data_IF_584268099257
#
_entry.id   IF_584268099257
#
_cell.length_a   1.000
_cell.length_b   1.000
_cell.length_c   1.000
_cell.angle_alpha   90.00
_cell.angle_beta   90.00
_cell.angle_gamma   90.00
#
_symmetry.space_group_name_H-M   'P 1'
#
loop_
_entity.id
_entity.type
_entity.pdbx_description
1 polymer ?
#
# COMPACT_ATOMS: atom_id res chain seq x y z
N UNK A 1 -14.22 16.90 -14.86
CA UNK A 1 -15.11 16.24 -15.44
C UNK A 1 -15.79 15.31 -14.18
N UNK A 2 -16.98 15.08 -14.12
CA UNK A 2 -17.27 13.72 -13.22
C UNK A 2 -16.14 12.48 -13.35
N UNK A 3 -15.76 11.89 -12.20
CA UNK A 3 -15.53 10.61 -12.00
C UNK A 3 -16.44 9.69 -12.62
N UNK A 4 -16.35 8.56 -14.42
CA UNK A 4 -16.66 7.45 -14.08
C UNK A 4 -16.76 5.97 -13.48
N UNK A 5 -17.79 5.44 -13.18
CA UNK A 5 -17.87 4.13 -12.17
C UNK A 5 -18.30 3.43 -12.72
N UNK A 6 -18.21 2.23 -12.65
CA UNK A 6 -19.38 1.29 -13.21
C UNK A 6 -19.54 0.21 -12.04
N UNK A 7 -20.95 0.06 -11.78
CA UNK A 7 -21.17 -0.85 -11.18
C UNK A 7 -22.03 -2.26 -11.88
N UNK A 8 -21.61 -3.41 -11.22
CA UNK A 8 -21.94 -4.41 -11.96
C UNK A 8 -22.39 -5.91 -11.06
N UNK A 9 -23.52 -6.04 -10.93
CA UNK A 9 -23.80 -6.97 -10.12
C UNK A 9 -25.45 -7.50 -10.95
N UNK A 10 -25.22 -9.30 -10.95
CA UNK A 10 -26.83 -10.20 -11.50
C UNK A 10 -28.09 -9.67 -10.94
N UNK A 11 -28.29 -9.56 -9.53
CA UNK A 11 -29.48 -8.91 -9.11
C UNK A 11 -29.96 -7.50 -9.30
N UNK A 12 -30.90 -7.18 -9.65
CA UNK A 12 -31.61 -5.78 -10.12
C UNK A 12 -31.55 -5.16 -9.34
N UNK A 13 -32.03 -5.85 -8.35
CA UNK A 13 -32.78 -5.31 -6.84
C UNK A 13 -31.57 -4.59 -6.00
N UNK A 14 -30.12 -5.43 -6.23
CA UNK A 14 -28.67 -4.80 -5.80
C UNK A 14 -28.47 -3.51 -6.23
N UNK A 15 -28.45 -3.42 -7.94
CA UNK A 15 -27.95 -2.04 -8.68
C UNK A 15 -29.10 -1.14 -8.22
N UNK A 16 -30.65 -1.49 -8.29
CA UNK A 16 -31.65 -0.40 -7.67
C UNK A 16 -31.17 0.21 -6.37
N UNK A 17 -30.75 -0.68 -5.27
CA UNK A 17 -30.45 -0.17 -4.29
C UNK A 17 -29.27 0.32 -4.37
N UNK A 18 -28.10 0.30 -5.00
CA UNK A 18 -26.87 1.45 -5.13
C UNK A 18 -27.46 2.01 -6.05
N UNK A 19 -28.21 2.38 -6.68
CA UNK A 19 -28.46 3.92 -7.63
C UNK A 19 -29.17 4.33 -6.56
N UNK A 20 -30.07 4.42 -5.68
CA UNK A 20 -31.02 4.76 -4.91
C UNK A 20 -30.32 5.43 -3.42
N UNK A 21 -29.10 4.62 -3.03
CA UNK A 21 -28.22 4.86 -2.38
C UNK A 21 -26.74 5.95 -2.74
N UNK A 22 -26.54 5.58 -3.81
CA UNK A 22 -25.67 6.81 -4.15
C UNK A 22 -25.86 7.78 -5.32
N UNK A 23 -27.51 8.31 -4.82
CA UNK A 23 -28.35 9.35 -5.43
C UNK A 23 -27.73 10.94 -4.90
N UNK A 24 -27.34 10.97 -3.94
CA UNK A 24 -26.40 12.05 -3.60
C UNK A 24 -25.31 12.28 -4.61
N UNK A 25 -24.52 11.37 -4.90
CA UNK A 25 -22.85 11.44 -5.55
C UNK A 25 -23.38 11.91 -6.98
N UNK A 26 -24.26 11.93 -7.73
CA UNK A 26 -24.45 12.33 -9.06
C UNK A 26 -23.76 13.02 -9.32
N UNK A 27 -24.00 14.45 -8.92
CA UNK A 27 -23.07 15.40 -9.10
C UNK A 27 -21.97 15.32 -9.32
N UNK A 28 -20.88 14.42 -8.73
CA UNK A 28 -19.79 14.25 -8.98
C UNK A 28 -19.27 12.90 -9.44
N UNK A 29 -19.94 11.83 -9.86
CA UNK A 29 -19.64 10.71 -10.41
C UNK A 29 -20.88 10.22 -11.52
N UNK A 30 -20.08 10.04 -12.71
CA UNK A 30 -21.01 9.20 -13.79
C UNK A 30 -21.17 8.16 -13.22
N UNK A 31 -22.21 7.17 -13.24
CA UNK A 31 -22.47 6.21 -12.74
C UNK A 31 -22.97 4.95 -13.80
N UNK A 32 -22.59 3.71 -13.87
CA UNK A 32 -23.09 3.18 -14.85
C UNK A 32 -23.51 1.25 -13.70
N UNK A 33 -24.30 1.04 -14.84
CA UNK A 33 -25.13 0.11 -13.87
C UNK A 33 -25.42 -1.49 -15.09
N UNK A 34 -24.70 -2.29 -14.51
CA UNK A 34 -24.74 -3.38 -15.68
C UNK A 34 -25.20 -4.76 -15.10
N UNK A 35 -26.48 -5.35 -15.54
CA UNK A 35 -26.47 -6.72 -14.47
C UNK A 35 -25.73 -7.89 -15.40
N UNK A 36 -24.35 -7.67 -15.83
CA UNK A 36 -23.69 -8.83 -16.56
C UNK A 36 -22.01 -8.25 -16.95
N UNK A 37 -21.25 -8.97 -16.67
CA UNK A 37 -19.94 -8.76 -16.98
C UNK A 37 -19.79 -8.25 -18.11
N UNK A 38 -20.45 -9.29 -19.26
CA UNK A 38 -20.04 -9.16 -21.05
C UNK A 38 -20.87 -7.61 -21.25
N UNK A 39 -22.09 -7.11 -20.52
CA UNK A 39 -22.09 -5.61 -21.18
C UNK A 39 -21.39 -4.71 -20.26
N UNK A 40 -20.84 -4.76 -19.19
CA UNK A 40 -19.71 -3.97 -18.39
C UNK A 40 -19.05 -3.88 -19.30
N UNK A 41 -18.21 -5.33 -19.60
CA UNK A 41 -17.06 -4.75 -20.79
C UNK A 41 -17.43 -4.27 -21.96
N UNK A 42 -18.08 -4.57 -22.98
CA UNK A 42 -18.94 -3.38 -24.06
C UNK A 42 -18.91 -2.30 -23.73
N UNK A 43 -18.76 -1.73 -22.81
CA UNK A 43 -19.29 -0.55 -22.08
C UNK A 43 -17.69 0.36 -22.12
N UNK A 44 -17.80 -0.59 -21.55
CA UNK A 44 -15.68 -0.31 -21.46
C UNK A 44 -14.67 -0.08 -22.39
N UNK A 45 -15.38 -0.66 -23.59
CA UNK A 45 -14.37 -0.70 -24.79
C UNK A 45 -14.62 0.74 -25.67
N UNK A 46 -16.05 1.35 -25.32
CA UNK A 46 -16.31 2.09 -25.68
C UNK A 46 -16.28 3.72 -24.94
N UNK A 47 -16.25 4.01 -23.93
CA UNK A 47 -16.31 4.74 -22.87
C UNK A 47 -14.96 4.77 -21.89
N UNK A 48 -14.40 5.79 -21.35
CA UNK A 48 -13.30 5.61 -20.56
C UNK A 48 -14.19 5.37 -18.56
N UNK A 49 -13.57 4.41 -18.41
CA UNK A 49 -13.88 4.62 -16.46
C UNK A 49 -12.43 4.53 -15.82
N UNK A 50 -13.39 5.15 -14.95
CA UNK A 50 -12.25 5.15 -13.30
C UNK A 50 -11.70 4.23 -12.59
N UNK A 51 -13.28 3.31 -12.16
CA UNK A 51 -13.50 2.95 -11.73
C UNK A 51 -14.60 1.57 -11.59
N UNK A 52 -13.73 0.16 -11.84
CA UNK A 52 -15.03 -1.00 -11.48
C UNK A 52 -15.68 -0.96 -10.33
N UNK A 53 -16.49 -1.08 -9.94
CA UNK A 53 -17.25 -2.37 -8.59
C UNK A 53 -18.03 -3.43 -8.95
N UNK A 54 -17.22 -4.58 -8.81
CA UNK A 54 -18.15 -5.60 -9.17
C UNK A 54 -18.81 -6.64 -7.84
N UNK A 55 -19.78 -7.02 -8.02
CA UNK A 55 -20.36 -8.13 -7.70
C UNK A 55 -19.19 -9.83 -7.76
N UNK A 56 -18.63 -10.58 -6.63
CA UNK A 56 -18.21 -11.42 -6.79
C UNK A 56 -19.16 -13.16 -7.65
N UNK A 57 -20.09 -12.94 -6.99
CA UNK A 57 -20.90 -14.12 -7.44
C UNK A 57 -22.15 -13.69 -8.52
N UNK A 58 -21.55 -13.65 -9.95
CA UNK A 58 -22.19 -13.84 -11.43
C UNK A 58 -22.20 -15.21 -11.96
N UNK A 59 -23.41 -15.31 -12.44
CA UNK A 59 -23.70 -16.19 -13.64
C UNK A 59 -22.79 -16.14 -14.75
N UNK A 60 -22.52 -17.15 -15.62
CA UNK A 60 -21.47 -17.33 -16.60
C UNK A 60 -20.14 -17.16 -16.38
N UNK A 61 -19.77 -15.51 -16.24
CA UNK A 61 -18.14 -14.75 -16.22
C UNK A 61 -18.67 -14.16 -14.36
N UNK A 62 -17.88 -14.92 -13.84
CA UNK A 62 -17.69 -14.40 -12.20
C UNK A 62 -17.14 -13.08 -12.62
N UNK A 63 -17.14 -12.49 -11.06
CA UNK A 63 -16.64 -11.12 -10.36
C UNK A 63 -15.10 -10.90 -10.50
N UNK A 64 -14.65 -12.71 -10.28
CA UNK A 64 -12.91 -12.95 -10.36
C UNK A 64 -12.10 -12.80 -11.69
N UNK A 65 -13.15 -13.54 -12.28
CA UNK A 65 -12.91 -13.66 -13.96
C UNK A 65 -13.06 -12.16 -14.63
N UNK A 66 -14.29 -11.74 -14.58
CA UNK A 66 -14.51 -10.17 -15.16
C UNK A 66 -13.15 -8.69 -14.77
N UNK A 67 -12.68 -8.88 -13.38
CA UNK A 67 -12.19 -8.39 -12.76
C UNK A 67 -10.47 -8.24 -13.22
N UNK A 68 -10.33 -9.69 -13.59
CA UNK A 68 -9.03 -10.58 -14.27
C UNK A 68 -9.20 -10.05 -15.76
N UNK A 69 -10.21 -9.92 -16.69
CA UNK A 69 -10.33 -9.25 -17.63
C UNK A 69 -10.03 -7.81 -17.88
N UNK A 70 -11.02 -6.99 -17.06
CA UNK A 70 -10.58 -5.41 -16.81
C UNK A 70 -9.31 -5.07 -16.68
N UNK A 71 -8.26 -5.98 -15.68
CA UNK A 71 -6.87 -5.85 -14.98
C UNK A 71 -6.47 -5.67 -17.02
N UNK A 72 -6.85 -7.49 -17.77
CA UNK A 72 -5.82 -7.43 -18.88
C UNK A 72 -6.10 -6.19 -19.30
N UNK A 73 -6.97 -5.71 -19.71
CA UNK A 73 -7.40 -4.71 -20.95
C UNK A 73 -7.45 -3.17 -20.31
N UNK A 74 -7.83 -3.21 -19.59
CA UNK A 74 -7.32 -1.83 -18.92
C UNK A 74 -6.79 -1.65 -17.40
N UNK A 75 -5.72 -1.70 -17.46
CA UNK A 75 -4.55 -2.13 -15.92
C UNK A 75 -4.59 -0.43 -15.10
N UNK A 76 -5.15 0.56 -16.10
CA UNK A 76 -5.50 1.17 -15.23
C UNK A 76 -6.42 2.21 -14.68
N UNK A 77 -7.29 1.12 -14.74
CA UNK A 77 -8.52 1.34 -13.54
C UNK A 77 -8.65 -0.07 -12.59
N UNK A 78 -9.36 1.42 -11.65
CA UNK A 78 -9.88 0.46 -10.46
C UNK A 78 -10.08 -0.40 -10.24
N UNK A 79 -10.04 -1.25 -9.70
CA UNK A 79 -11.01 -2.70 -9.52
C UNK A 79 -11.09 -2.68 -7.98
N UNK A 80 -12.61 -2.64 -7.30
CA UNK A 80 -13.33 -2.98 -6.46
C UNK A 80 -14.01 -4.13 -6.52
N UNK A 81 -13.60 -4.85 -5.39
CA UNK A 81 -14.84 -6.46 -5.31
C UNK A 81 -15.78 -6.32 -4.16
N UNK A 82 -16.83 -6.31 -4.52
CA UNK A 82 -18.01 -6.76 -3.80
C UNK A 82 -18.12 -7.80 -3.59
N UNK A 83 -18.20 -8.13 -1.79
CA UNK A 83 -18.35 -10.11 -1.75
C UNK A 83 -18.90 -10.14 -0.29
N UNK A 84 -19.75 -11.39 -0.33
CA UNK A 84 -20.73 -11.83 0.96
C UNK A 84 -19.59 -12.53 1.67
N UNK A 85 -19.53 -12.95 2.81
CA UNK A 85 -19.25 -13.72 4.24
C UNK A 85 -19.08 -15.58 3.12
N UNK A 86 -19.83 -15.47 2.65
CA UNK A 86 -19.74 -16.99 1.58
C UNK A 86 -18.61 -16.92 0.63
N UNK A 87 -17.72 -15.97 0.17
CA UNK A 87 -17.49 -16.24 -1.17
C UNK A 87 -15.79 -16.18 -0.91
N UNK A 88 -15.27 -16.89 0.42
CA UNK A 88 -13.75 -17.12 0.32
C UNK A 88 -13.09 -17.82 -0.65
N UNK A 89 -13.27 -18.74 -1.52
CA UNK A 89 -12.40 -19.40 -2.59
C UNK A 89 -12.97 -18.06 -3.92
N UNK A 90 -13.43 -17.27 -4.18
CA UNK A 90 -13.53 -16.35 -5.20
C UNK A 90 -12.96 -14.75 -5.12
N UNK A 91 -12.90 -14.64 -3.21
CA UNK A 91 -11.86 -13.92 -3.23
C UNK A 91 -10.38 -14.20 -3.22
N UNK A 92 -10.09 -15.16 -3.10
CA UNK A 92 -8.55 -15.61 -2.87
C UNK A 92 -8.34 -15.89 -4.56
N UNK A 93 -9.28 -16.18 -5.46
CA UNK A 93 -9.40 -16.18 -7.41
C UNK A 93 -8.90 -14.95 -7.61
N UNK A 94 -9.37 -13.72 -6.58
CA UNK A 94 -9.42 -12.44 -7.12
C UNK A 94 -8.47 -11.33 -6.62
N UNK A 95 -7.77 -11.86 -5.81
CA UNK A 95 -6.50 -11.19 -4.78
C UNK A 95 -5.14 -10.83 -5.63
N UNK A 96 -5.02 -11.42 -6.93
CA UNK A 96 -4.54 -11.05 -7.73
C UNK A 96 -5.26 -9.96 -8.97
N UNK A 97 -6.62 -9.52 -8.56
CA UNK A 97 -6.97 -8.99 -10.14
C UNK A 97 -8.01 -7.76 -9.37
N UNK A 98 -8.35 -8.03 -8.13
CA UNK A 98 -8.84 -6.69 -7.00
C UNK A 98 -7.83 -6.00 -6.61
N UNK A 99 -8.08 -4.67 -6.27
CA UNK A 99 -7.53 -3.83 -5.38
C UNK A 99 -7.96 -3.59 -4.22
N UNK A 100 -9.37 -3.31 -4.26
CA UNK A 100 -9.94 -3.44 -2.94
C UNK A 100 -10.93 -4.43 -2.96
N UNK A 101 -11.34 -4.91 -1.61
CA UNK A 101 -12.42 -5.26 -1.07
C UNK A 101 -13.39 -4.72 -0.29
N UNK A 102 -14.84 -5.21 -0.45
CA UNK A 102 -15.43 -4.16 0.22
C UNK A 102 -16.86 -5.42 0.88
N UNK A 103 -17.13 -5.84 2.03
CA UNK A 103 -18.25 -6.53 2.12
C UNK A 103 -19.24 -6.36 2.18
N UNK A 104 -20.29 -7.08 1.88
CA UNK A 104 -21.84 -7.12 1.63
C UNK A 104 -22.54 -7.23 2.94
N UNK A 105 -23.47 -6.22 3.16
CA UNK A 105 -23.94 -5.25 2.62
C UNK A 105 -22.51 -3.83 2.82
N UNK A 106 -22.94 -3.53 1.74
CA UNK A 106 -21.94 -1.94 2.14
C UNK A 106 -22.33 -0.94 2.20
N UNK A 107 -21.89 -0.22 2.97
CA UNK A 107 -22.82 1.30 3.14
C UNK A 107 -21.96 2.33 1.88
N UNK A 108 -23.40 3.13 1.52
CA UNK A 108 -22.81 4.81 1.03
C UNK A 108 -21.59 4.96 1.13
N UNK A 109 -21.73 5.41 2.79
CA UNK A 109 -19.94 5.79 3.21
C UNK A 109 -18.95 5.18 3.33
N UNK A 110 -18.75 4.15 3.25
CA UNK A 110 -17.79 2.77 3.21
C UNK A 110 -17.43 3.01 1.52
N UNK A 111 -18.26 2.89 0.51
CA UNK A 111 -18.00 2.72 -1.37
C UNK A 111 -17.99 3.94 -1.19
N UNK A 112 -18.27 5.38 -0.58
CA UNK A 112 -17.73 6.74 -0.99
C UNK A 112 -16.53 7.23 -0.32
N UNK A 113 -16.31 6.70 0.22
CA UNK A 113 -14.82 6.65 1.03
C UNK A 113 -14.18 5.72 0.37
N UNK A 114 -13.98 4.75 -0.29
CA UNK A 114 -13.22 3.90 -1.04
C UNK A 114 -12.80 4.68 -2.21
N UNK A 115 -13.83 4.74 -2.83
CA UNK A 115 -13.79 5.55 -4.17
C UNK A 115 -13.16 7.07 -4.15
N UNK A 116 -13.35 7.97 -3.07
CA UNK A 116 -12.65 9.34 -2.61
C UNK A 116 -11.58 9.43 -2.55
N UNK A 117 -10.93 7.93 -1.70
CA UNK A 117 -9.83 8.04 -1.56
C UNK A 117 -8.65 7.44 -2.59
N UNK A 118 -9.34 7.00 -3.48
CA UNK A 118 -8.53 6.50 -4.62
C UNK A 118 -8.83 7.89 -5.07
N UNK A 119 -10.06 8.35 -5.20
CA UNK A 119 -9.77 9.97 -6.20
C UNK A 119 -8.30 10.85 -6.06
N UNK A 120 -8.74 10.83 -4.26
CA UNK A 120 -7.50 11.84 -3.93
C UNK A 120 -5.86 11.12 -4.37
N UNK A 121 -5.79 10.13 -3.82
CA UNK A 121 -4.44 10.11 -4.56
C UNK A 121 -4.18 9.22 -6.11
N UNK A 122 -4.96 9.84 -7.14
CA UNK A 122 -4.67 9.91 -8.35
C UNK A 122 -4.13 11.24 -8.69
N UNK A 123 -4.31 12.30 -7.93
CA UNK A 123 -3.77 13.37 -8.02
C UNK A 123 -2.18 13.63 -7.86
N UNK A 124 -1.64 12.47 -7.02
CA UNK A 124 -0.59 12.21 -6.39
C UNK A 124 0.43 12.11 -7.69
N UNK A 125 0.27 11.47 -8.71
CA UNK A 125 0.96 10.65 -9.84
C UNK A 125 -0.13 11.61 -11.13
N UNK A 126 0.58 12.72 -11.36
CA UNK A 126 0.29 13.30 -12.53
C UNK A 126 0.13 12.45 -14.11
N UNK A 127 1.01 11.11 -14.04
CA UNK A 127 1.15 10.86 -15.36
C UNK A 127 0.52 9.89 -15.16
N UNK A 128 -0.55 9.52 -16.29
CA UNK A 128 -1.06 8.53 -16.83
C UNK A 128 -0.13 7.14 -16.68
N UNK A 129 0.53 6.87 -17.49
CA UNK A 129 2.00 5.95 -17.58
C UNK A 129 2.01 5.38 -16.45
N UNK A 130 2.73 6.30 -15.19
CA UNK A 130 3.17 5.51 -13.84
C UNK A 130 1.75 5.54 -13.35
N UNK A 131 0.77 5.85 -13.55
CA UNK A 131 -0.74 5.18 -12.92
C UNK A 131 -0.91 3.86 -13.41
N UNK A 132 -1.31 3.55 -14.48
CA UNK A 132 -1.13 1.77 -14.94
C UNK A 132 0.13 1.51 -14.63
N UNK A 133 1.14 1.30 -14.60
CA UNK A 133 2.30 0.63 -14.03
C UNK A 133 1.88 0.17 -12.94
N UNK A 134 1.27 1.44 -11.69
CA UNK A 134 1.41 0.93 -10.59
C UNK A 134 -0.04 0.48 -10.05
N UNK A 135 -0.95 0.58 -11.22
CA UNK A 135 -2.48 -0.40 -10.82
C UNK A 135 -2.01 -1.53 -11.86
N UNK A 136 -1.53 -2.13 -12.07
CA UNK A 136 -1.04 -3.42 -12.93
C UNK A 136 -0.23 -4.00 -11.64
N UNK A 137 0.12 -3.41 -10.82
CA UNK A 137 1.04 -4.29 -9.52
C UNK A 137 0.21 -5.13 -8.60
N UNK A 138 0.16 -6.35 -8.89
CA UNK A 138 -0.09 -7.43 -8.10
C UNK A 138 0.15 -7.69 -6.24
N UNK A 139 2.00 -7.57 -6.60
CA UNK A 139 2.32 -8.18 -5.23
C UNK A 139 3.63 -7.03 -5.60
N UNK A 140 4.44 -6.99 -4.74
CA UNK A 140 6.09 -6.45 -4.35
C UNK A 140 6.81 -7.53 -4.23
N UNK A 141 7.99 -7.46 -4.62
CA UNK A 141 9.14 -8.51 -4.50
C UNK A 141 9.56 -8.44 -3.02
N UNK A 142 9.82 -9.64 -3.09
CA UNK A 142 10.40 -10.43 -1.45
C UNK A 142 11.67 -10.58 -1.98
N UNK A 143 13.08 -10.61 -0.73
CA UNK A 143 13.98 -10.88 -0.51
C UNK A 143 13.82 -12.36 -0.51
N UNK A 144 14.56 -13.12 -1.49
CA UNK A 144 14.91 -14.96 -1.36
C UNK A 144 14.97 -15.51 -0.40
N UNK A 145 15.54 -15.31 0.63
CA UNK A 145 16.13 -15.93 1.87
C UNK A 145 14.46 -15.80 2.39
N UNK A 146 14.06 -14.54 2.40
CA UNK A 146 12.98 -14.76 3.59
C UNK A 146 11.38 -15.36 2.93
N UNK A 147 11.32 -15.14 1.35
CA UNK A 147 10.26 -15.95 0.93
C UNK A 147 10.32 -17.64 0.88
N UNK A 148 11.94 -17.75 0.60
CA UNK A 148 12.60 -19.58 1.63
C UNK A 148 12.12 -20.15 2.58
N UNK A 149 12.03 -19.02 3.51
CA UNK A 149 11.96 -19.53 5.00
C UNK A 149 10.60 -19.68 5.36
N UNK A 150 9.42 -18.29 4.57
CA UNK A 150 7.92 -18.72 4.46
C UNK A 150 7.32 -19.73 3.80
N UNK A 151 8.17 -20.60 2.59
CA UNK A 151 8.04 -21.79 2.14
C UNK A 151 7.76 -23.09 3.07
N UNK A 152 9.57 -22.87 3.33
CA UNK A 152 10.02 -23.78 4.50
C UNK A 152 8.84 -23.85 6.01
N UNK A 153 8.54 -22.62 6.36
CA UNK A 153 7.73 -22.98 7.84
C UNK A 153 6.28 -23.40 7.11
N UNK A 154 5.65 -23.02 5.77
CA UNK A 154 4.42 -23.11 5.51
C UNK A 154 3.73 -24.96 5.23
N UNK A 155 5.43 -25.11 4.67
CA UNK A 155 5.41 -26.67 3.97
C UNK A 155 5.58 -27.46 5.57
N UNK A 156 6.58 -26.80 6.70
CA UNK A 156 6.46 -27.80 8.32
C UNK A 156 5.25 -28.53 8.63
N UNK A 157 5.06 -29.89 9.35
CA UNK A 157 4.34 -30.04 10.21
C UNK A 157 4.05 -29.57 11.33
N UNK A 158 5.25 -28.71 11.31
CA UNK A 158 4.69 -27.78 12.87
C UNK A 158 4.91 -27.14 12.72
N UNK A 159 3.98 -25.85 11.29
CA UNK A 159 4.36 -24.91 10.71
C UNK A 159 3.28 -23.62 11.83
N UNK A 160 3.51 -23.08 12.55
CA UNK A 160 3.37 -21.97 13.18
C UNK A 160 2.78 -20.88 12.82
N UNK A 161 2.07 -20.24 12.72
CA UNK A 161 0.97 -18.63 12.60
C UNK A 161 2.33 -17.97 13.31
N UNK A 162 2.42 -17.96 14.39
CA UNK A 162 3.48 -16.48 15.07
C UNK A 162 4.91 -16.63 14.21
N UNK A 163 5.59 -17.92 13.74
CA UNK A 163 6.57 -17.83 13.05
C UNK A 163 6.04 -17.17 12.13
N UNK A 164 5.04 -17.79 10.94
CA UNK A 164 4.85 -16.86 9.72
C UNK A 164 4.93 -15.87 9.76
N UNK A 165 3.93 -14.79 10.76
CA UNK A 165 3.81 -13.74 11.14
C UNK A 165 5.26 -12.99 11.21
N UNK A 166 6.24 -13.79 12.09
CA UNK A 166 7.59 -13.55 12.30
C UNK A 166 8.37 -12.83 10.98
N UNK A 167 8.07 -14.09 10.07
CA UNK A 167 9.24 -13.79 8.93
C UNK A 167 8.41 -12.39 7.62
N UNK A 168 6.98 -12.69 7.83
CA UNK A 168 6.25 -11.38 7.09
C UNK A 168 6.70 -10.18 7.77
N UNK A 169 6.74 -10.24 9.14
CA UNK A 169 7.01 -8.64 9.45
C UNK A 169 8.20 -8.76 8.96
N UNK A 170 9.37 -9.15 8.84
CA UNK A 170 10.55 -8.76 8.03
C UNK A 170 10.69 -8.20 6.70
N UNK A 171 9.60 -8.69 5.97
CA UNK A 171 9.39 -8.56 4.81
C UNK A 171 8.91 -7.30 4.29
N UNK A 172 9.12 -6.20 3.18
CA UNK A 172 8.03 -5.30 3.29
C UNK A 172 7.10 -5.79 2.22
N UNK A 173 7.33 -6.44 1.26
CA UNK A 173 6.41 -7.25 -0.13
C UNK A 173 5.45 -8.17 0.50
N UNK A 174 5.94 -8.54 1.75
CA UNK A 174 4.88 -10.07 2.25
C UNK A 174 4.07 -9.01 3.24
N UNK A 175 4.63 -7.85 3.96
CA UNK A 175 3.47 -7.15 4.54
C UNK A 175 2.73 -6.35 4.45
N UNK A 176 3.03 -5.92 3.12
CA UNK A 176 2.14 -4.82 2.17
C UNK A 176 1.02 -5.94 2.23
N UNK A 177 1.09 -6.62 1.42
CA UNK A 177 0.11 -7.73 0.77
C UNK A 177 -0.36 -8.41 1.78
N UNK A 178 -0.25 -8.86 2.80
CA UNK A 178 -0.69 -9.39 4.22
C UNK A 178 -1.62 -8.43 4.30
N UNK A 179 -1.54 -7.05 5.45
CA UNK A 179 -2.16 -6.03 5.93
C UNK A 179 -3.10 -5.64 4.37
N UNK A 180 -3.21 -5.17 3.12
CA UNK A 180 -3.83 -5.36 2.13
C UNK A 180 -5.08 -6.31 2.02
N UNK A 181 -4.95 -7.59 2.75
CA UNK A 181 -6.00 -8.61 2.46
C UNK A 181 -6.60 -8.58 3.79
N UNK A 182 -5.70 -8.45 5.47
CA UNK A 182 -6.40 -8.52 6.34
C UNK A 182 -6.90 -7.47 6.66
N UNK A 183 -6.92 -6.18 5.97
CA UNK A 183 -7.57 -4.84 6.10
C UNK A 183 -8.49 -4.41 5.41
N UNK A 184 -8.71 -5.39 4.45
CA UNK A 184 -10.00 -5.56 3.23
C UNK A 184 -11.17 -5.70 4.39
N UNK A 185 -12.81 -5.81 3.63
CA UNK A 185 -13.69 -6.18 4.71
C UNK A 185 -14.03 -7.53 4.49
N UNK A 186 -13.66 -8.45 3.47
CA UNK A 186 -13.54 -9.21 3.26
C UNK A 186 -13.30 -10.29 4.63
N UNK A 187 -12.44 -9.79 5.46
CA UNK A 187 -12.29 -10.78 7.04
C UNK A 187 -12.51 -9.92 7.81
N UNK A 188 -13.76 -9.51 7.81
CA UNK A 188 -14.71 -8.62 8.46
C UNK A 188 -13.61 -8.39 10.17
N UNK A 189 -12.57 -7.83 10.01
CA UNK A 189 -12.15 -7.31 10.79
C UNK A 189 -12.42 -5.88 11.21
N UNK A 190 -13.18 -5.59 12.27
CA UNK A 190 -14.26 -4.03 13.17
C UNK A 190 -13.25 -3.10 13.19
N UNK A 191 -11.35 -3.47 13.35
CA UNK A 191 -10.65 -2.99 13.80
C UNK A 191 -9.43 -2.61 12.52
N UNK A 192 -8.90 -1.37 12.27
CA UNK A 192 -7.93 -1.49 11.79
C UNK A 192 -6.24 -2.55 12.70
N UNK A 193 -6.01 -2.91 11.60
CA UNK A 193 -4.57 -3.52 12.00
C UNK A 193 -3.92 -3.24 10.94
N UNK A 194 -2.29 -2.87 11.69
CA UNK A 194 -1.48 -2.67 11.10
C UNK A 194 -0.07 -3.21 11.60
N UNK A 195 -0.34 -4.30 12.14
CA UNK A 195 0.92 -5.13 12.79
C UNK A 195 0.66 -6.29 12.04
N UNK A 196 1.94 -6.75 11.39
CA UNK A 196 1.80 -8.30 10.35
C UNK A 196 1.55 -9.34 10.94
N UNK A 197 2.00 -9.73 11.97
CA UNK A 197 2.13 -10.78 12.57
C UNK A 197 1.08 -10.87 13.50
N UNK A 198 0.20 -9.37 13.87
CA UNK A 198 -1.41 -9.65 14.25
C UNK A 198 -2.73 -10.43 13.15
N UNK A 199 -1.87 -9.66 12.06
CA UNK A 199 -2.63 -9.83 10.19
C UNK A 199 -2.16 -11.63 9.94
N UNK A 200 -1.31 -11.83 10.45
CA UNK A 200 -1.10 -13.79 10.13
C UNK A 200 -2.25 -14.01 10.96
N UNK A 201 -2.08 -14.22 12.20
CA UNK A 201 -2.91 -14.50 13.02
C UNK A 201 -4.55 -14.30 12.80
N UNK A 202 -4.64 -13.27 12.51
CA UNK A 202 -6.17 -13.37 11.81
C UNK A 202 -6.58 -14.05 10.71
N UNK A 203 -5.54 -13.89 9.59
CA UNK A 203 -5.68 -14.90 8.59
C UNK A 203 -5.92 -16.15 9.17
N UNK A 204 -5.23 -16.61 9.63
CA UNK A 204 -4.87 -18.27 10.38
C UNK A 204 -3.85 -18.97 8.64
N UNK A 205 -3.33 -20.04 9.26
CA UNK A 205 -2.29 -20.64 8.46
C UNK A 205 -2.65 -21.45 7.63
N UNK A 206 -4.33 -21.50 7.23
CA UNK A 206 -4.27 -22.33 5.82
C UNK A 206 -4.96 -20.65 5.20
N UNK A 207 -5.03 -20.42 5.34
CA UNK A 207 -5.25 -18.77 4.35
C UNK A 207 -4.00 -18.36 3.82
N UNK A 208 -3.45 -18.56 4.58
CA UNK A 208 -2.07 -18.06 4.71
C UNK A 208 -1.34 -18.73 3.37
N UNK A 209 -1.43 -20.12 3.81
CA UNK A 209 -0.82 -21.34 3.01
C UNK A 209 -1.30 -21.19 1.68
N UNK A 210 -2.67 -21.12 1.52
CA UNK A 210 -3.56 -21.06 0.26
C UNK A 210 -2.91 -19.86 -0.69
N UNK A 211 -2.98 -18.85 0.04
CA UNK A 211 -2.16 -17.06 -0.46
C UNK A 211 -0.79 -17.39 -1.39
N UNK A 212 -0.02 -18.39 -0.32
CA UNK A 212 1.39 -18.39 -0.49
C UNK A 212 1.80 -19.44 -1.37
N UNK A 213 0.93 -20.65 -0.83
CA UNK A 213 1.86 -21.58 -2.43
C UNK A 213 0.74 -21.77 -3.48
N UNK A 214 -0.87 -21.73 -3.11
CA UNK A 214 -1.40 -21.97 -4.34
C UNK A 214 -1.75 -20.54 -5.18
N UNK A 215 -1.47 -19.00 -4.38
CA UNK A 215 -1.44 -18.17 -5.57
C UNK A 215 -0.31 -17.83 -5.77
N UNK A 216 0.78 -17.17 -5.29
CA UNK A 216 1.94 -17.06 -5.15
C UNK A 216 1.93 -15.32 -5.55
N UNK A 217 1.32 -15.07 -4.40
CA UNK A 217 0.99 -13.96 -3.82
C UNK A 217 2.41 -12.92 -3.70
N UNK A 218 3.10 -13.53 -2.81
CA UNK A 218 4.68 -13.06 -2.98
C UNK A 218 5.36 -13.24 -3.78
N UNK A 219 6.01 -12.61 -4.60
CA UNK A 219 7.10 -12.93 -5.71
C UNK A 219 8.63 -12.39 -5.75
N UNK A 220 9.48 -13.20 -6.17
CA UNK A 220 11.08 -13.03 -5.60
C UNK A 220 11.77 -11.29 -6.79
N UNK A 221 12.78 -10.89 -6.24
CA UNK A 221 13.14 -9.88 -6.55
C UNK A 221 13.68 -10.76 -8.15
N UNK A 222 13.25 -10.16 -8.82
CA UNK A 222 14.54 -10.52 -10.53
C UNK A 222 15.22 -9.35 -11.23
N UNK A 223 15.56 -8.34 -10.30
CA UNK A 223 15.83 -7.52 -10.84
C UNK A 223 17.50 -7.70 -11.60
N UNK A 224 17.66 -6.85 -12.66
CA UNK A 224 18.91 -7.04 -13.70
C UNK A 224 20.02 -6.12 -13.27
N UNK A 225 18.86 -4.57 -12.98
CA UNK A 225 19.94 -3.06 -12.94
C UNK A 225 20.36 -3.04 -11.24
N UNK A 226 19.84 -3.67 -10.15
CA UNK A 226 20.09 -3.19 -8.64
C UNK A 226 20.12 -4.99 -8.52
N UNK A 227 21.32 -5.06 -7.65
CA UNK A 227 21.73 -6.21 -7.02
C UNK A 227 20.98 -7.02 -6.11
N UNK A 228 20.84 -8.30 -5.55
CA UNK A 228 20.39 -8.20 -4.47
C UNK A 228 20.61 -7.53 -2.84
N UNK A 229 21.74 -7.45 -2.94
CA UNK A 229 22.64 -6.74 -1.55
C UNK A 229 21.86 -5.08 -2.04
N UNK A 230 21.09 -4.64 -2.97
CA UNK A 230 20.33 -2.80 -2.70
C UNK A 230 19.27 -2.92 -2.42
N UNK A 231 18.69 -4.02 -2.85
CA UNK A 231 17.39 -4.66 -1.76
C UNK A 231 17.70 -4.69 -0.76
N UNK A 232 18.41 -5.77 0.06
CA UNK A 232 18.43 -5.66 1.41
C UNK A 232 19.09 -4.62 2.12
N UNK A 233 19.71 -3.69 1.33
CA UNK A 233 20.14 -2.77 2.66
C UNK A 233 18.59 -1.53 2.35
N UNK A 234 17.93 -1.81 1.61
CA UNK A 234 16.34 -1.14 1.15
C UNK A 234 16.11 -1.50 2.29
N UNK A 235 15.53 -2.65 2.84
CA UNK A 235 15.08 -3.30 3.52
C UNK A 235 15.30 -3.21 5.16
N UNK A 236 16.75 -3.40 5.50
CA UNK A 236 16.99 -2.71 6.43
C UNK A 236 17.08 -1.05 7.06
N UNK A 237 17.22 -0.80 5.87
CA UNK A 237 16.84 1.11 6.04
C UNK A 237 14.93 1.04 6.47
N UNK A 238 14.08 0.32 5.81
CA UNK A 238 13.12 0.09 6.06
C UNK A 238 12.53 -0.58 7.51
N UNK A 239 13.43 -1.59 7.77
CA UNK A 239 12.78 -1.81 9.37
C UNK A 239 13.35 -1.45 10.35
N UNK A 240 14.70 -0.89 10.40
CA UNK A 240 15.18 0.47 11.26
C UNK A 240 14.47 1.92 11.40
N UNK A 241 14.30 2.21 10.70
CA UNK A 241 13.21 3.27 10.25
C UNK A 241 11.55 2.73 11.09
N UNK A 242 11.18 1.87 10.78
CA UNK A 242 10.03 1.39 11.62
C UNK A 242 10.21 1.14 13.47
N UNK A 243 11.65 0.89 13.56
CA UNK A 243 11.23 0.82 14.99
C UNK A 243 11.86 2.00 15.71
N UNK A 244 12.06 2.91 14.75
CA UNK A 244 12.63 4.05 15.27
C UNK A 244 11.94 4.85 15.03
N UNK A 245 10.50 5.01 14.22
CA UNK A 245 9.32 5.56 14.61
C UNK A 245 8.14 4.88 15.12
N UNK A 246 8.64 3.54 16.26
CA UNK A 246 7.36 3.75 16.73
C UNK A 246 8.04 4.07 18.24
N UNK A 247 9.37 3.78 18.15
CA UNK A 247 9.83 4.29 19.88
C UNK A 247 9.92 5.85 19.72
N UNK A 248 9.92 6.85 18.79
CA UNK A 248 9.88 8.09 18.49
C UNK A 248 8.14 8.31 18.87
N UNK A 249 7.41 7.60 18.40
CA UNK A 249 6.00 7.45 18.87
C UNK A 249 5.51 7.45 20.35
N UNK A 250 5.84 6.41 21.18
CA UNK A 250 6.01 5.63 21.92
C UNK A 250 6.66 6.84 22.86
N UNK A 251 7.44 7.39 22.87
CA UNK A 251 8.02 8.39 23.25
C UNK A 251 7.42 9.84 23.23
N UNK A 252 7.15 9.95 22.86
CA UNK A 252 6.13 11.20 22.59
C UNK A 252 4.77 11.16 23.71
N UNK A 253 4.39 9.37 23.95
CA UNK A 253 3.42 8.98 24.71
C UNK A 253 1.86 8.86 23.76
N UNK A 254 2.38 8.88 22.35
CA UNK A 254 1.08 8.41 21.34
C UNK A 254 0.27 7.15 21.83
N UNK A 255 -0.87 6.93 21.58
CA UNK A 255 -1.73 5.71 21.54
C UNK A 255 -1.18 4.97 20.80
N UNK A 256 -1.55 3.37 21.45
CA UNK A 256 -0.94 2.42 20.66
C UNK A 256 -1.16 2.14 19.37
N UNK A 257 -2.41 2.58 18.95
CA UNK A 257 -3.00 2.42 17.19
C UNK A 257 -1.49 3.59 16.70
N UNK A 258 -1.14 4.92 17.05
CA UNK A 258 0.14 5.71 16.43
C UNK A 258 1.06 5.22 16.42
N UNK A 259 1.16 4.07 17.24
CA UNK A 259 2.66 3.54 17.55
C UNK A 259 2.48 2.29 16.67
N UNK A 260 1.44 1.56 16.25
CA UNK A 260 1.69 0.79 15.61
C UNK A 260 1.82 1.18 14.14
N UNK A 261 1.02 2.30 13.88
CA UNK A 261 0.74 3.27 12.46
C UNK A 261 2.04 3.43 12.23
N UNK A 262 2.94 3.88 13.02
CA UNK A 262 4.16 4.51 12.74
C UNK A 262 4.91 3.23 12.56
N UNK A 263 5.12 2.19 12.78
CA UNK A 263 6.04 1.08 12.79
C UNK A 263 5.59 0.64 11.09
N UNK A 264 4.35 0.85 11.06
CA UNK A 264 4.31 0.00 9.45
C UNK A 264 4.18 1.18 8.80
N UNK A 265 3.95 2.57 8.52
CA UNK A 265 4.55 3.37 8.04
C UNK A 265 5.77 3.70 7.55
N UNK A 266 6.61 3.53 9.06
CA UNK A 266 8.36 3.47 8.66
C UNK A 266 8.74 2.29 7.94
N UNK A 267 7.88 0.91 8.02
CA UNK A 267 8.43 -0.56 7.11
C UNK A 267 8.37 -0.13 5.57
N UNK A 268 7.08 0.81 5.32
CA UNK A 268 6.45 1.05 4.21
C UNK A 268 6.97 2.30 3.25
N UNK A 269 7.77 3.22 4.06
CA UNK A 269 7.88 4.50 3.60
C UNK A 269 8.75 4.78 1.89
N UNK A 270 9.85 4.27 2.07
CA UNK A 270 10.42 3.54 0.83
C UNK A 270 9.89 2.49 -0.15
N UNK A 271 8.71 1.93 -0.24
CA UNK A 271 8.05 0.79 -0.73
C UNK A 271 8.02 1.18 -2.79
N UNK A 272 8.09 2.81 -2.35
CA UNK A 272 8.03 3.26 -3.98
C UNK A 272 9.39 3.19 -4.59
N UNK A 273 10.22 3.05 -3.64
CA UNK A 273 11.67 2.54 -4.31
C UNK A 273 11.60 1.38 -5.33
N UNK A 274 11.11 0.25 -4.59
CA UNK A 274 10.67 -1.41 -5.04
C UNK A 274 10.23 -1.14 -6.33
N UNK A 275 8.78 -0.51 -6.57
CA UNK A 275 8.63 -0.34 -7.43
C UNK A 275 9.49 0.40 -9.01
N UNK A 276 10.07 1.31 -8.55
CA UNK A 276 10.82 2.15 -9.41
C UNK A 276 11.84 1.09 -9.77
N UNK A 277 12.44 0.40 -8.67
CA UNK A 277 13.42 -0.70 -9.05
C UNK A 277 13.08 -1.75 -10.26
N UNK A 278 12.02 -2.46 -9.69
CA UNK A 278 11.73 -3.21 -10.52
C UNK A 278 10.93 -3.15 -11.94
N UNK A 279 9.96 -1.48 -11.87
CA UNK A 279 9.26 -1.70 -13.37
C UNK A 279 10.04 -0.19 -14.33
N UNK A 280 10.77 0.47 -13.27
CA UNK A 280 11.65 1.47 -14.04
C UNK A 280 13.04 1.84 -13.81
N UNK A 281 13.94 0.43 -14.18
CA UNK A 281 15.17 0.21 -13.62
C UNK A 281 15.98 1.10 -14.47
N UNK A 282 16.07 1.92 -15.46
CA UNK A 282 17.13 2.83 -16.18
C UNK A 282 17.05 4.06 -15.88
N UNK A 283 15.36 4.51 -15.44
CA UNK A 283 15.39 5.86 -14.74
C UNK A 283 15.55 5.87 -13.03
N UNK A 284 15.02 5.27 -12.36
CA UNK A 284 15.59 4.86 -11.65
C UNK A 284 16.99 4.91 -11.10
N UNK A 285 17.79 3.82 -12.04
CA UNK A 285 19.77 4.26 -12.35
C UNK A 285 20.09 5.68 -12.69
N UNK A 286 19.04 5.94 -13.88
CA UNK A 286 19.84 7.88 -13.84
C UNK A 286 18.97 8.80 -12.49
N UNK A 287 18.22 8.69 -11.95
CA UNK A 287 17.75 9.56 -10.54
C UNK A 287 18.59 9.30 -9.44
N UNK A 288 19.50 8.13 -9.54
CA UNK A 288 20.56 7.94 -8.42
C UNK A 288 21.70 8.62 -8.92
N UNK A 289 22.39 8.41 -9.96
CA UNK A 289 23.10 9.12 -11.08
C UNK A 289 22.84 10.53 -10.46
N UNK A 290 21.95 10.86 -10.82
CA UNK A 290 21.68 12.46 -10.90
C UNK A 290 21.63 13.21 -9.39
N UNK A 291 21.30 12.24 -8.60
CA UNK A 291 20.92 13.25 -7.15
C UNK A 291 22.81 12.69 -6.32
N UNK A 292 23.50 11.68 -6.83
CA UNK A 292 24.69 11.54 -6.32
C UNK A 292 25.75 12.89 -7.06
N UNK A 293 25.52 13.32 -8.44
CA UNK A 293 26.50 14.44 -8.94
C UNK A 293 25.72 15.72 -8.78
N UNK A 294 24.57 15.77 -8.25
CA UNK A 294 23.75 17.21 -7.60
C UNK A 294 23.87 17.56 -6.58
N UNK A 295 24.17 16.95 -5.93
CA UNK A 295 24.15 16.40 -4.15
C UNK A 295 22.87 16.87 -3.71
N UNK A 296 21.52 16.58 -4.82
CA UNK A 296 20.15 16.87 -4.60
C UNK A 296 19.39 15.77 -3.37
N UNK A 297 18.45 15.81 -2.86
CA UNK A 297 17.77 14.44 -2.29
C UNK A 297 17.12 13.77 -2.98
N UNK A 298 17.11 12.11 -2.89
CA UNK A 298 16.91 11.48 -4.22
C UNK A 298 14.97 11.75 -4.73
N UNK A 299 14.43 11.83 -3.78
CA UNK A 299 13.17 12.25 -4.63
C UNK A 299 13.09 13.65 -5.34
N UNK A 300 14.03 14.48 -5.45
CA UNK A 300 14.28 15.71 -6.09
C UNK A 300 14.26 14.71 -7.75
N UNK A 301 15.51 14.26 -7.83
CA UNK A 301 15.83 13.52 -8.74
C UNK A 301 15.14 12.98 -9.35
N UNK A 302 14.55 11.80 -8.77
CA UNK A 302 13.43 11.19 -9.05
C UNK A 302 12.20 12.04 -9.98
N UNK A 303 11.54 13.22 -9.47
CA UNK A 303 10.61 13.92 -9.86
C UNK A 303 11.25 14.49 -11.38
N UNK A 304 12.66 14.65 -11.43
CA UNK A 304 13.06 15.26 -12.51
C UNK A 304 13.00 14.31 -13.70
N UNK A 305 13.32 12.93 -13.13
CA UNK A 305 13.74 11.98 -13.90
C UNK A 305 12.32 10.89 -14.24
N UNK A 306 11.70 11.02 -13.53
CA UNK A 306 10.28 9.81 -13.63
C UNK A 306 9.56 10.47 -13.69
N UNK A 307 8.94 11.95 -13.21
CA UNK A 307 7.81 12.59 -13.19
C UNK A 307 7.46 12.66 -12.03
N UNK A 308 7.81 12.08 -10.59
CA UNK A 308 7.08 11.46 -9.37
C UNK A 308 7.89 11.08 -8.38
N UNK A 309 7.89 10.67 -6.82
CA UNK A 309 8.48 10.37 -6.27
C UNK A 309 8.66 9.29 -5.56
N UNK A 310 8.96 8.64 -5.20
CA UNK A 310 8.81 6.78 -4.56
C UNK A 310 7.99 6.91 -3.40
N UNK A 311 7.71 8.30 -2.74
CA UNK A 311 6.56 8.22 -1.70
C UNK A 311 5.80 8.66 -2.25
N UNK A 312 5.31 9.52 -3.37
CA UNK A 312 3.87 9.56 -3.73
C UNK A 312 3.31 8.39 -4.92
N UNK A 313 4.59 7.46 -5.16
CA UNK A 313 4.11 6.11 -5.72
C UNK A 313 3.86 5.41 -4.79
N UNK A 314 4.48 5.02 -3.66
CA UNK A 314 4.18 4.28 -2.73
C UNK A 314 2.80 3.91 -2.09
N UNK A 315 2.64 5.69 -1.98
CA UNK A 315 1.72 6.18 -0.97
C UNK A 315 0.75 5.87 -2.00
N UNK A 316 0.29 6.38 -3.56
CA UNK A 316 -0.88 5.65 -3.85
C UNK A 316 -1.03 4.47 -4.14
N UNK A 317 -0.02 3.23 -4.37
CA UNK A 317 -0.20 1.94 -4.46
C UNK A 317 -0.47 1.64 -3.02
N UNK A 318 -0.05 1.97 -2.23
CA UNK A 318 -0.96 1.74 -0.58
C UNK A 318 -2.25 1.92 -0.71
N UNK A 319 -2.51 3.29 -0.72
CA UNK A 319 -3.74 3.67 -0.55
C UNK A 319 -5.13 2.61 -1.82
N UNK A 320 -4.38 2.73 -2.95
CA UNK A 320 -5.49 1.61 -3.76
C UNK A 320 -5.63 0.23 -3.51
N UNK A 321 -4.26 -0.19 -2.17
CA UNK A 321 -4.63 -1.44 -1.97
C UNK A 321 -5.54 -1.26 -0.36
N UNK A 322 -5.79 -0.10 -0.02
CA UNK A 322 -6.82 -0.19 1.03
C UNK A 322 -6.01 0.05 2.14
N UNK A 323 -4.80 0.45 2.32
CA UNK A 323 -4.12 0.77 3.73
C UNK A 323 -4.73 1.78 4.36
N UNK A 324 -5.09 2.31 5.77
CA UNK A 324 -5.02 3.46 6.32
C UNK A 324 -4.51 5.06 5.84
N UNK A 325 -5.57 5.88 6.09
CA UNK A 325 -5.24 7.10 5.24
C UNK A 325 -4.00 7.79 6.51
N UNK A 326 -3.35 7.55 7.71
CA UNK A 326 -2.32 8.03 8.23
C UNK A 326 -1.00 7.33 8.03
N UNK A 327 -0.98 5.91 7.37
CA UNK A 327 -0.02 5.58 6.92
C UNK A 327 0.21 5.85 5.31
N UNK A 328 -0.44 6.07 4.48
CA UNK A 328 -0.87 6.42 2.80
C UNK A 328 -0.17 8.15 3.21
N UNK A 329 -0.65 9.10 4.44
CA UNK A 329 -0.15 10.17 4.28
C UNK A 329 1.32 10.03 4.90
N UNK A 330 2.02 9.23 5.70
CA UNK A 330 3.47 9.11 5.92
C UNK A 330 3.63 8.78 4.87
N UNK A 331 3.38 8.05 4.11
CA UNK A 331 4.13 7.58 2.87
C UNK A 331 4.24 8.59 1.77
N UNK A 332 2.99 9.44 1.68
CA UNK A 332 3.27 10.42 0.79
C UNK A 332 4.47 11.92 1.02
N UNK A 333 4.29 11.81 2.43
CA UNK A 333 4.31 13.07 3.36
C UNK A 333 6.04 13.49 3.60
N UNK A 334 6.23 12.01 3.85
CA UNK A 334 7.32 11.68 4.87
C UNK A 334 9.11 12.61 4.67
N UNK A 335 9.31 13.11 3.54
CA UNK A 335 10.01 14.23 2.76
C UNK A 335 9.60 15.56 3.22
N UNK A 336 8.46 16.00 3.01
CA UNK A 336 8.19 16.99 3.06
C UNK A 336 6.71 17.27 3.84
N UNK A 337 7.08 17.18 5.17
CA UNK A 337 5.77 17.05 5.95
C UNK A 337 4.81 18.14 6.17
N UNK A 338 5.51 19.45 5.89
CA UNK A 338 4.73 20.68 5.89
C UNK A 338 3.78 20.83 4.92
N UNK A 339 3.68 19.96 3.97
CA UNK A 339 2.67 19.68 2.95
C UNK A 339 1.84 18.85 3.32
N UNK A 340 1.42 18.60 4.29
CA UNK A 340 0.53 17.83 4.89
C UNK A 340 -0.23 18.62 5.54
N UNK A 341 -1.80 18.43 4.94
CA UNK A 341 -3.20 19.14 5.68
C UNK A 341 -3.23 19.45 7.18
N UNK A 342 -2.89 18.02 7.96
CA UNK A 342 -2.94 17.54 9.16
C UNK A 342 -1.64 18.04 9.62
N UNK A 343 -1.95 18.95 10.70
CA UNK A 343 -1.25 19.75 11.87
C UNK A 343 -1.12 19.15 13.00
N UNK A 344 -0.65 17.86 13.44
CA UNK A 344 -0.99 16.95 14.25
C UNK A 344 0.38 16.42 14.60
N UNK A 345 0.60 15.64 15.83
CA UNK A 345 1.84 14.83 15.73
C UNK A 345 1.02 13.05 15.27
N UNK A 346 1.74 12.56 14.42
CA UNK A 346 1.04 11.61 13.96
C UNK A 346 2.11 10.26 13.13
N UNK A 347 1.89 9.04 12.73
CA UNK A 347 2.48 8.29 11.80
C UNK A 347 3.88 9.12 11.09
N UNK A 348 3.25 10.30 10.28
CA UNK A 348 4.21 10.60 9.36
C UNK A 348 5.26 11.77 10.44
N UNK A 349 4.82 12.26 11.35
CA UNK A 349 5.87 13.45 12.06
C UNK A 349 7.10 12.08 12.28
N UNK A 350 6.92 10.50 13.19
CA UNK A 350 7.41 9.72 13.58
C UNK A 350 8.32 9.44 12.65
N UNK A 351 7.89 8.88 11.20
CA UNK A 351 8.45 8.02 10.09
C UNK A 351 9.38 9.51 9.61
N UNK A 352 9.12 10.75 9.50
CA UNK A 352 10.27 11.68 9.28
C UNK A 352 11.28 12.14 9.92
N UNK A 353 10.94 11.84 11.43
CA UNK A 353 11.99 11.88 12.35
C UNK A 353 13.05 10.64 12.01
N UNK A 354 12.29 9.71 12.08
CA UNK A 354 13.29 8.41 12.48
C UNK A 354 13.81 8.18 10.77
N UNK A 355 13.26 8.76 9.96
CA UNK A 355 14.32 8.38 8.44
C UNK A 355 15.40 9.24 8.78
N UNK A 356 15.26 10.62 8.90
CA UNK A 356 16.40 11.55 9.29
C UNK A 356 17.44 11.12 10.50
N UNK A 357 17.35 10.41 11.18
CA UNK A 357 17.80 9.56 12.38
C UNK A 357 18.19 8.56 12.20
N UNK A 358 17.97 8.04 11.25
CA UNK A 358 18.41 6.51 10.63
C UNK A 358 19.70 7.01 9.63
N UNK A 359 19.45 8.04 8.67
CA UNK A 359 20.24 8.35 7.49
C UNK A 359 21.44 9.02 8.24
N UNK A 360 21.40 9.91 9.36
CA UNK A 360 22.32 11.07 10.14
C UNK A 360 23.31 9.76 10.87
N UNK A 361 22.69 8.44 11.25
CA UNK A 361 23.48 7.63 11.92
C UNK A 361 24.43 6.68 10.98
N UNK A 362 23.96 6.59 9.67
CA UNK A 362 24.38 5.30 8.94
C UNK A 362 25.50 5.69 7.73
N UNK A 363 24.90 7.25 7.79
CA UNK A 363 25.64 7.90 6.17
C UNK A 363 25.13 7.65 5.07
N UNK A 364 24.35 6.96 5.55
CA UNK A 364 22.66 6.43 4.63
C UNK A 364 23.67 5.81 2.82
N UNK A 365 23.13 4.69 2.71
CA UNK A 365 23.60 4.26 1.41
C UNK A 365 22.99 4.93 0.01
N UNK A 366 23.79 4.72 -0.91
CA UNK A 366 23.92 5.36 -2.01
C UNK A 366 22.92 6.03 -2.46
N UNK A 367 21.74 5.56 -2.50
CA UNK A 367 20.25 5.19 -2.83
C UNK A 367 19.57 6.61 -1.92
N UNK A 368 20.11 7.57 -0.86
CA UNK A 368 19.19 7.97 -0.32
C UNK A 368 19.47 9.64 -0.34
N UNK A 369 20.76 9.79 -0.87
CA UNK A 369 20.21 11.28 -0.98
C UNK A 369 20.70 11.76 0.64
N UNK A 370 20.66 13.00 0.59
CA UNK A 370 20.78 13.86 2.16
C UNK A 370 19.48 13.81 2.41
N UNK A 371 19.21 13.56 4.04
CA UNK A 371 17.99 13.71 4.74
C UNK A 371 17.82 14.62 5.53
N UNK A 372 17.05 15.25 5.50
CA UNK A 372 16.70 16.81 5.64
C UNK A 372 15.36 16.67 6.92
N UNK A 373 15.62 17.01 7.94
CA UNK A 373 14.71 17.21 8.74
C UNK A 373 14.05 18.74 8.52
N UNK A 374 12.27 18.62 8.36
CA UNK A 374 11.78 20.05 8.53
C UNK A 374 11.18 20.52 9.47
N UNK A 375 12.78 21.50 10.01
CA UNK A 375 12.35 22.35 11.57
C UNK A 375 11.33 23.05 11.46
N UNK A 376 10.77 23.66 10.27
CA UNK A 376 9.71 24.62 10.82
C UNK A 376 8.53 23.71 10.89
N UNK A 377 8.03 22.41 10.57
CA UNK A 377 6.97 21.21 10.54
C UNK A 377 7.36 21.29 12.18
N UNK A 378 8.44 20.61 12.37
CA UNK A 378 8.62 20.05 13.55
C UNK A 378 8.39 21.86 14.77
N UNK A 379 8.92 22.48 14.77
CA UNK A 379 8.72 23.90 15.51
C UNK A 379 7.19 24.00 15.77
N UNK A 380 6.15 24.55 14.48
CA UNK A 380 4.76 24.25 14.51
C UNK A 380 4.25 23.46 15.44
N UNK A 381 4.54 22.01 15.75
CA UNK A 381 3.72 21.02 16.39
C UNK A 381 4.78 21.33 18.00
N UNK A 382 5.50 22.04 17.85
CA UNK A 382 6.07 22.39 19.48
C UNK A 382 7.46 20.87 19.92
N UNK A 383 7.86 19.95 19.08
CA UNK A 383 8.38 18.95 19.13
C UNK A 383 9.61 19.35 19.09
N UNK A 384 10.28 20.21 18.15
CA UNK A 384 11.66 20.31 17.32
C UNK A 384 12.98 19.89 18.79
N UNK A 385 12.33 20.44 19.99
CA UNK A 385 13.62 19.73 21.50
C UNK A 385 13.42 18.47 21.42
N UNK A 386 12.13 17.80 21.09
CA UNK A 386 12.37 16.51 20.92
C UNK A 386 13.33 15.58 20.31
N UNK A 387 13.95 16.00 19.20
CA UNK A 387 15.31 15.57 18.67
C UNK A 387 16.07 14.99 19.15
N UNK A 388 16.75 15.35 20.08
CA UNK A 388 17.68 14.87 21.19
C UNK A 388 17.34 14.09 22.04
N UNK A 389 16.57 13.82 22.14
CA UNK A 389 15.84 12.61 23.48
C UNK A 389 15.34 11.35 22.53
N UNK A 390 14.49 12.01 21.49
CA UNK A 390 14.16 10.30 20.65
C UNK A 390 15.34 9.80 20.00
N UNK A 391 16.50 10.63 19.50
CA UNK A 391 17.44 10.03 19.16
C UNK A 391 18.28 9.41 19.93
N UNK A 392 18.33 9.38 21.19
CA UNK A 392 19.11 8.78 22.72
C UNK A 392 17.80 7.50 22.62
N UNK A 393 16.57 7.93 22.46
CA UNK A 393 15.59 6.22 22.97
C UNK A 393 15.96 5.44 21.57
N UNK A 394 15.82 5.61 20.40
CA UNK A 394 16.40 4.74 19.08
C UNK A 394 17.75 4.57 19.17
N UNK A 395 18.48 4.77 19.66
CA UNK A 395 19.94 3.80 20.05
C UNK A 395 19.85 3.16 20.62
N UNK A 396 18.90 3.51 21.98
CA UNK A 396 18.77 2.27 23.18
C UNK A 396 18.06 1.26 22.58
N UNK A 397 16.96 1.40 21.75
CA UNK A 397 15.91 0.40 21.25
C UNK A 397 16.92 -0.58 20.22
N UNK A 398 17.85 -0.18 19.43
CA UNK A 398 18.66 -1.08 18.62
C UNK A 398 19.83 -1.53 19.12
N UNK A 399 19.93 -1.12 20.30
CA UNK A 399 20.72 -1.60 21.03
C UNK A 399 20.53 -2.50 22.14
N UNK A 400 19.39 -2.81 22.31
CA UNK A 400 18.35 -3.98 23.04
C UNK A 400 17.74 -5.23 22.02
N UNK A 401 18.32 -5.20 20.59
CA UNK A 401 17.77 -6.30 20.21
C UNK A 401 19.15 -7.23 19.52
#
# INVERSE_FOLDING_TARGET
MGWSIVFVDDDPGVLEGLQRMLRSMRREWRMHFFPSAAQALAFLESEPVDVVVSDMRMPGVDGAEFLAQVKRAYPHVIRIALSGYADQEMVLRAVRSAHQYLAKPCSAETLKGAIDRVRALRELLEEESLRAVVADLEVLPSLLSLYQDIMKELESQEASVKRVGEIIAKDVGMTAKILQLVNSAFFGVSRHVSNPAQAAVLLGLDTIRALVLSLHIFSQFKGKAFSEKDVSLLWEHSLTTAVYAKTIASAFGADRMVCEDAFMAGMLHDVGKLIFIQNLPEKTKQAVERSTQTVEPLWASEKAVVGTSHGEVGAYLMGVWGLPDSIVEALAFHHFPSRCPHRQFSALTAVHVADFLHYAASGGPSFQGPGLVDQAYLSDLGVLGQLRPWKEACQRAIAAQ
#
